data_IF_384767332576
#
_entry.id   IF_384767332576
#
_cell.length_a   1.000
_cell.length_b   1.000
_cell.length_c   1.000
_cell.angle_alpha   90.00
_cell.angle_beta   90.00
_cell.angle_gamma   90.00
#
_symmetry.space_group_name_H-M   'P 1'
#
loop_
_entity.id
_entity.type
_entity.pdbx_description
1 polymer ?
#
# COMPACT_ATOMS: atom_id res chain seq x y z
N UNK A 1 -53.75 -20.82 -24.46
CA UNK A 1 -52.61 -22.09 -23.70
C UNK A 1 -51.65 -21.63 -24.22
N UNK A 2 -50.49 -20.68 -23.96
CA UNK A 2 -49.15 -21.05 -23.71
C UNK A 2 -48.13 -20.34 -22.87
N UNK A 3 -47.86 -20.73 -21.88
CA UNK A 3 -47.12 -20.28 -20.50
C UNK A 3 -45.84 -19.94 -20.98
N UNK A 4 -45.65 -18.58 -21.41
CA UNK A 4 -44.23 -18.24 -21.14
C UNK A 4 -43.47 -18.23 -19.90
N UNK A 5 -43.02 -19.42 -19.50
CA UNK A 5 -42.61 -19.01 -17.64
C UNK A 5 -40.67 -18.17 -18.23
N UNK A 6 -40.43 -17.24 -18.02
CA UNK A 6 -38.96 -16.95 -18.25
C UNK A 6 -38.67 -16.67 -16.56
N UNK A 7 -37.86 -17.20 -16.53
CA UNK A 7 -37.10 -17.71 -15.11
C UNK A 7 -36.19 -17.23 -14.82
N UNK A 8 -35.94 -15.57 -14.28
CA UNK A 8 -35.16 -15.85 -13.20
C UNK A 8 -33.71 -16.15 -13.88
N UNK A 9 -32.41 -15.22 -13.88
CA UNK A 9 -31.02 -15.51 -14.63
C UNK A 9 -30.25 -14.37 -14.40
N UNK A 10 -30.55 -13.20 -14.32
CA UNK A 10 -29.49 -11.77 -14.11
C UNK A 10 -29.27 -11.54 -12.62
N UNK A 11 -28.92 -12.09 -11.91
CA UNK A 11 -28.00 -11.36 -11.02
C UNK A 11 -27.22 -11.75 -10.14
N UNK A 12 -25.70 -11.90 -10.34
CA UNK A 12 -24.75 -11.95 -9.77
C UNK A 12 -23.48 -11.74 -10.16
N UNK A 13 -23.00 -10.23 -10.10
CA UNK A 13 -21.67 -9.71 -10.80
C UNK A 13 -21.43 -8.40 -10.38
N UNK A 14 -21.41 -8.39 -9.04
CA UNK A 14 -21.09 -7.19 -8.32
C UNK A 14 -19.87 -6.68 -7.24
N UNK A 15 -19.57 -8.31 -6.48
CA UNK A 15 -19.37 -8.45 -5.32
C UNK A 15 -17.44 -8.32 -5.51
N UNK A 16 -17.04 -7.80 -7.21
CA UNK A 16 -15.47 -7.78 -6.93
C UNK A 16 -14.60 -6.91 -6.90
N UNK A 17 -15.31 -5.49 -6.73
CA UNK A 17 -14.83 -3.98 -6.87
C UNK A 17 -14.98 -3.35 -5.57
N UNK A 18 -15.49 -3.76 -4.55
CA UNK A 18 -15.39 -3.31 -3.33
C UNK A 18 -13.91 -3.06 -2.74
N UNK A 19 -13.68 -4.56 -2.19
CA UNK A 19 -12.05 -5.19 -1.90
C UNK A 19 -10.71 -3.95 -2.06
N UNK A 20 -10.90 -3.71 -3.61
CA UNK A 20 -9.93 -3.33 -4.14
C UNK A 20 -9.92 -1.58 -3.83
N UNK A 21 -11.08 -1.06 -3.30
CA UNK A 21 -11.15 0.22 -3.01
C UNK A 21 -10.87 0.26 -1.52
N UNK A 22 -11.70 -0.49 -0.56
CA UNK A 22 -11.48 -0.52 0.46
C UNK A 22 -10.24 -0.64 1.12
N UNK A 23 -9.03 -1.78 0.70
CA UNK A 23 -7.59 -1.20 1.23
C UNK A 23 -7.11 -0.21 0.79
N UNK A 24 -7.59 0.57 -0.44
CA UNK A 24 -6.70 1.91 -1.15
C UNK A 24 -7.16 2.74 -0.24
N UNK A 25 -8.36 2.66 0.59
CA UNK A 25 -8.96 4.06 1.48
C UNK A 25 -8.51 3.71 2.87
N UNK A 26 -8.08 2.30 3.09
CA UNK A 26 -7.64 1.90 4.52
C UNK A 26 -5.99 2.74 4.48
N UNK A 27 -5.15 2.50 3.20
CA UNK A 27 -3.98 3.23 3.03
C UNK A 27 -3.91 4.73 3.20
N UNK A 28 -5.07 5.48 2.49
CA UNK A 28 -5.25 7.08 2.25
C UNK A 28 -5.01 7.36 3.79
N UNK A 29 -3.69 7.76 4.58
CA UNK A 29 -3.26 8.31 5.96
C UNK A 29 -2.19 8.84 6.00
N UNK A 30 -1.22 9.32 7.23
CA UNK A 30 -0.22 9.45 7.29
C UNK A 30 0.56 7.94 8.38
N UNK A 31 1.30 7.67 7.79
CA UNK A 31 1.76 6.51 8.73
C UNK A 31 3.12 6.98 9.27
N UNK A 32 3.62 6.53 10.00
CA UNK A 32 5.03 6.37 11.11
C UNK A 32 5.75 4.98 10.66
N UNK A 33 7.22 5.35 10.73
CA UNK A 33 7.53 4.06 10.53
C UNK A 33 8.16 3.77 12.27
N UNK A 34 7.67 2.36 12.68
CA UNK A 34 7.91 1.86 13.84
C UNK A 34 9.30 0.83 13.72
N UNK A 35 9.25 0.15 13.16
CA UNK A 35 9.87 -0.92 12.70
C UNK A 35 10.72 -1.27 11.59
N UNK A 36 11.75 -1.74 11.72
CA UNK A 36 12.65 -1.78 9.92
C UNK A 36 13.27 -3.79 10.39
N UNK A 37 13.08 -4.09 9.59
CA UNK A 37 13.81 -5.34 9.85
C UNK A 37 14.94 -5.62 8.45
N UNK A 38 16.15 -5.22 8.97
CA UNK A 38 16.71 -5.33 7.73
C UNK A 38 17.43 -6.57 6.81
N UNK A 39 16.82 -7.08 5.52
CA UNK A 39 17.69 -8.18 4.95
C UNK A 39 18.80 -8.13 4.52
N UNK A 40 19.38 -6.94 3.90
CA UNK A 40 20.78 -6.14 3.67
C UNK A 40 21.50 -5.21 4.81
N UNK A 41 23.11 -5.49 4.46
CA UNK A 41 23.88 -4.60 5.46
C UNK A 41 23.91 -3.34 5.27
N UNK A 42 22.92 -2.95 4.21
CA UNK A 42 23.05 -1.27 3.43
C UNK A 42 21.94 -0.53 4.32
N UNK A 43 20.98 -1.90 4.41
CA UNK A 43 19.47 -1.32 5.44
C UNK A 43 19.76 -1.37 6.45
N UNK A 44 20.63 -2.54 7.49
CA UNK A 44 20.79 -2.52 8.58
C UNK A 44 21.45 -1.02 9.03
N UNK A 45 22.82 -0.87 8.12
CA UNK A 45 23.37 0.83 8.34
C UNK A 45 22.50 2.08 8.59
N UNK A 46 21.20 2.06 7.46
CA UNK A 46 20.36 2.98 7.52
C UNK A 46 19.10 3.18 9.15
N UNK A 47 19.39 1.72 9.61
CA UNK A 47 17.91 1.47 10.24
C UNK A 47 17.52 2.35 11.10
N UNK A 48 18.44 3.34 11.48
CA UNK A 48 18.26 4.12 13.13
C UNK A 48 17.56 5.62 12.61
N UNK A 49 18.20 5.98 11.28
CA UNK A 49 17.36 7.25 10.26
C UNK A 49 16.12 6.61 9.79
N UNK A 50 16.04 5.72 9.65
CA UNK A 50 14.23 4.98 8.87
C UNK A 50 13.88 5.37 9.88
N UNK A 51 13.63 5.13 11.28
CA UNK A 51 12.80 4.42 12.42
C UNK A 51 12.83 5.87 12.56
N UNK A 52 13.86 6.96 12.99
CA UNK A 52 13.76 8.57 13.24
C UNK A 52 13.08 9.01 12.88
N UNK A 53 13.04 9.36 11.02
CA UNK A 53 12.58 9.84 10.33
C UNK A 53 11.74 9.58 9.70
N UNK A 54 11.87 8.28 8.96
CA UNK A 54 10.46 7.38 8.65
C UNK A 54 8.96 7.74 8.68
N UNK A 55 8.34 8.39 7.62
CA UNK A 55 6.84 8.60 7.59
C UNK A 55 6.58 8.44 6.22
N UNK A 56 5.43 8.06 5.68
CA UNK A 56 4.81 8.21 4.42
C UNK A 56 3.36 8.67 4.85
N UNK A 57 3.27 9.50 3.53
CA UNK A 57 1.66 9.72 4.22
C UNK A 57 1.17 9.74 2.06
N UNK A 58 -0.16 8.66 2.08
CA UNK A 58 -0.78 8.35 1.17
C UNK A 58 -2.33 9.00 0.77
N UNK A 59 -2.46 9.64 -0.74
CA UNK A 59 -3.33 10.35 -0.79
C UNK A 59 -4.22 9.49 -1.78
N UNK A 60 -5.41 10.21 -1.82
CA UNK A 60 -6.85 10.22 -2.44
C UNK A 60 -6.77 10.11 -4.08
N UNK A 61 -5.51 10.94 -4.50
CA UNK A 61 -5.09 10.92 -6.35
C UNK A 61 -4.23 10.05 -6.05
N UNK A 62 -3.39 9.16 -5.38
CA UNK A 62 -2.81 8.77 -5.74
C UNK A 62 -0.76 8.97 -5.69
N UNK A 63 -0.60 10.08 -4.69
CA UNK A 63 0.41 10.64 -4.76
C UNK A 63 1.11 9.58 -3.18
N UNK A 64 2.30 9.79 -3.33
CA UNK A 64 2.97 9.26 -1.52
C UNK A 64 3.91 10.62 -1.66
N UNK A 65 3.81 10.85 -0.46
CA UNK A 65 5.40 12.05 0.03
C UNK A 65 6.00 11.05 1.84
N UNK A 66 7.11 11.27 1.89
CA UNK A 66 7.63 11.15 3.20
C UNK A 66 8.93 11.22 3.42
N UNK A 67 9.28 10.03 4.04
CA UNK A 67 10.77 9.58 3.83
C UNK A 67 10.80 7.61 4.33
N UNK A 68 12.09 7.33 3.80
CA UNK A 68 12.90 6.03 3.76
C UNK A 68 13.88 5.79 4.36
N UNK A 69 14.65 5.71 3.09
CA UNK A 69 16.28 6.00 3.59
C UNK A 69 16.57 7.18 2.44
N UNK A 70 15.53 7.93 1.72
CA UNK A 70 15.56 9.06 0.83
C UNK A 70 13.93 9.40 0.59
N UNK A 71 14.59 10.98 0.62
CA UNK A 71 13.02 11.72 0.92
C UNK A 71 11.92 11.01 -0.46
N UNK A 72 10.87 11.58 -0.36
CA UNK A 72 9.84 11.59 -1.63
C UNK A 72 8.91 12.51 -1.23
N UNK A 73 9.26 13.87 -2.29
CA UNK A 73 8.98 15.25 -2.37
C UNK A 73 7.18 14.62 -3.07
N UNK A 74 7.12 14.01 -4.34
CA UNK A 74 6.02 13.90 -4.93
C UNK A 74 6.15 12.80 -5.43
N UNK A 75 6.25 11.69 -4.67
CA UNK A 75 5.68 9.97 -5.39
C UNK A 75 4.58 9.78 -5.74
N UNK A 76 4.64 8.82 -6.78
CA UNK A 76 3.29 8.18 -6.67
C UNK A 76 3.42 6.86 -6.11
N UNK A 77 1.89 6.15 -6.03
CA UNK A 77 1.76 4.72 -5.54
C UNK A 77 0.38 3.68 -6.62
N UNK A 78 0.52 2.50 -6.81
CA UNK A 78 -0.25 1.86 -6.85
C UNK A 78 -0.43 0.65 -6.06
N UNK A 79 -1.56 0.52 -6.02
CA UNK A 79 -2.07 -1.03 -5.44
C UNK A 79 -3.08 -2.19 -6.35
N UNK A 80 -2.11 -3.32 -6.33
CA UNK A 80 -2.48 -3.90 -7.22
C UNK A 80 -2.60 -5.46 -6.50
N UNK A 81 -2.93 -6.73 -6.48
CA UNK A 81 -3.33 -7.89 -6.15
C UNK A 81 -4.37 -7.75 -4.82
N UNK A 82 -5.18 -6.69 -5.46
CA UNK A 82 -6.41 -6.95 -4.05
C UNK A 82 -5.76 -5.78 -2.88
N UNK A 83 -4.94 -4.73 -2.97
CA UNK A 83 -4.09 -4.61 -1.83
C UNK A 83 -2.99 -5.41 -1.03
N UNK A 84 -2.71 -6.35 -1.94
CA UNK A 84 -1.39 -7.05 -1.50
C UNK A 84 -0.23 -6.89 -2.50
N UNK A 85 0.15 -5.82 -3.07
CA UNK A 85 1.19 -5.15 -3.68
C UNK A 85 0.67 -4.01 -3.62
N UNK A 86 1.45 -2.87 -3.16
CA UNK A 86 2.22 -1.62 -3.22
C UNK A 86 3.47 -1.43 -3.92
N UNK A 87 3.71 -0.85 -5.30
CA UNK A 87 4.56 -0.09 -5.76
C UNK A 87 4.51 1.64 -5.37
N UNK A 88 5.25 1.79 -4.76
CA UNK A 88 5.79 3.37 -4.53
C UNK A 88 7.13 3.72 -5.86
N UNK A 89 6.67 4.92 -6.40
CA UNK A 89 7.57 5.32 -7.15
C UNK A 89 7.95 6.92 -6.28
N UNK A 90 8.71 7.44 -6.14
CA UNK A 90 9.99 8.12 -6.05
C UNK A 90 9.87 9.45 -7.19
N UNK A 91 10.54 10.78 -6.86
CA UNK A 91 10.05 11.48 -7.60
C UNK A 91 10.82 11.52 -9.19
N UNK A 92 11.74 10.86 -8.87
CA UNK A 92 12.38 10.25 -10.69
C UNK A 92 11.57 9.30 -11.22
N UNK A 93 10.46 8.33 -10.42
CA UNK A 93 9.96 7.59 -11.14
C UNK A 93 10.51 5.88 -11.05
N UNK A 94 11.58 6.16 -9.77
CA UNK A 94 11.79 4.86 -9.51
C UNK A 94 11.56 4.13 -8.89
N UNK A 95 11.00 2.59 -8.98
CA UNK A 95 9.69 1.99 -8.39
C UNK A 95 10.56 1.29 -6.80
N UNK A 96 9.53 0.79 -6.44
CA UNK A 96 10.15 0.57 -5.00
C UNK A 96 8.85 -0.21 -4.85
N UNK A 97 8.72 -1.90 -5.02
CA UNK A 97 7.79 -2.86 -4.97
C UNK A 97 7.88 -3.53 -3.69
N UNK A 98 6.66 -3.36 -3.11
CA UNK A 98 6.33 -4.17 -1.53
C UNK A 98 5.47 -5.00 -1.90
N UNK A 99 5.66 -6.32 -1.10
CA UNK A 99 4.59 -6.91 -0.76
C UNK A 99 3.78 -6.36 0.29
N UNK A 100 2.50 -6.05 0.82
CA UNK A 100 1.82 -5.14 1.36
C UNK A 100 0.85 -6.01 2.37
N UNK A 101 0.71 -5.84 3.43
CA UNK A 101 -0.77 -5.82 4.36
C UNK A 101 -1.01 -4.66 5.11
N UNK A 102 -2.17 -4.50 4.72
CA UNK A 102 -3.10 -3.20 5.17
C UNK A 102 -4.14 -3.40 6.43
N UNK A 103 -3.94 -2.85 7.03
CA UNK A 103 -5.14 -2.59 8.03
C UNK A 103 -5.52 -0.87 8.48
N UNK A 104 -6.56 -1.21 8.98
CA UNK A 104 -7.20 0.10 9.93
C UNK A 104 -6.10 1.06 10.58
N UNK A 105 -5.33 0.16 11.24
CA UNK A 105 -3.90 1.08 11.90
C UNK A 105 -2.34 0.46 11.91
N UNK A 106 -2.51 -0.41 11.09
CA UNK A 106 -1.01 -0.48 10.41
C UNK A 106 -0.85 -0.78 9.37
N UNK A 107 0.31 -0.71 8.30
CA UNK A 107 0.50 -1.27 7.38
C UNK A 107 2.15 -1.95 7.48
N UNK A 108 2.47 -3.14 7.10
CA UNK A 108 3.63 -3.46 6.83
C UNK A 108 3.75 -3.69 5.19
N UNK A 109 4.90 -3.50 5.52
CA UNK A 109 5.74 -3.68 3.79
C UNK A 109 7.16 -4.41 3.91
N UNK A 110 7.03 -5.33 3.19
CA UNK A 110 7.83 -6.12 2.61
C UNK A 110 8.71 -5.72 1.30
N UNK A 111 9.81 -5.92 1.24
CA UNK A 111 10.71 -6.31 -0.16
C UNK A 111 11.40 -7.36 0.23
N UNK A 112 12.59 -7.32 -0.89
CA UNK A 112 14.06 -8.34 -0.67
C UNK A 112 15.01 -7.25 0.09
N UNK A 113 15.05 -6.60 0.71
CA UNK A 113 15.86 -5.71 1.26
C UNK A 113 15.35 -5.48 2.83
N UNK A 114 14.47 -5.06 3.08
CA UNK A 114 13.49 -4.83 4.68
C UNK A 114 12.54 -5.43 4.71
N UNK A 115 11.82 -5.01 5.89
CA UNK A 115 10.75 -5.20 6.16
C UNK A 115 9.84 -4.10 6.83
N UNK A 116 8.74 -3.08 6.62
CA UNK A 116 8.81 -1.66 7.45
C UNK A 116 7.66 -2.40 8.38
N UNK A 117 7.13 -1.76 9.20
CA UNK A 117 5.99 -1.81 10.30
C UNK A 117 5.98 -0.02 10.21
N UNK A 118 4.33 0.27 9.96
CA UNK A 118 4.51 1.21 9.97
C UNK A 118 2.83 1.29 10.27
N UNK A 119 2.72 2.49 12.05
CA UNK A 119 1.48 2.78 12.40
C UNK A 119 1.03 4.29 12.40
N UNK A 120 -0.59 4.21 12.27
CA UNK A 120 -1.36 4.81 11.21
C UNK A 120 -0.51 6.47 12.69
N UNK A 121 -0.99 7.52 11.93
CA UNK A 121 -0.29 9.17 12.72
C UNK A 121 -1.59 9.98 12.73
#
# INVERSE_FOLDING_TARGET
MKKFKLFIGILLLTVFIISCNQKRNDLIDSWKITEVEAKTPHVDSVKGDIIANGKLTFTKDGHVTGHIETDINDGTYALTKKGKSLVIKDDNGTPFPFESDITDDKVILESAEMKLTLVKQ
#
